data_IF_975321359939
#
_entry.id   IF_975321359939
#
_cell.length_a   1.000
_cell.length_b   1.000
_cell.length_c   1.000
_cell.angle_alpha   90.00
_cell.angle_beta   90.00
_cell.angle_gamma   90.00
#
_symmetry.space_group_name_H-M   'P 1'
#
loop_
_entity.id
_entity.type
_entity.pdbx_description
1 polymer ?
#
# COMPACT_ATOMS: atom_id res chain seq x y z
N UNK A 1 -3.11 4.40 21.10
CA UNK A 1 -2.20 6.26 20.21
C UNK A 1 -2.14 5.57 19.15
N UNK A 2 -3.08 6.24 18.08
CA UNK A 2 -3.03 7.06 16.36
C UNK A 2 -1.71 6.80 15.74
N UNK A 3 -1.33 5.95 15.27
CA UNK A 3 0.18 6.23 14.31
C UNK A 3 -0.29 7.36 13.72
N UNK A 4 0.84 8.60 13.13
CA UNK A 4 0.80 9.72 12.54
C UNK A 4 1.47 9.38 10.94
N UNK A 5 2.31 7.84 10.90
CA UNK A 5 3.06 7.81 9.80
C UNK A 5 3.36 6.52 10.03
N UNK A 6 3.59 5.71 8.99
CA UNK A 6 4.34 4.26 8.53
C UNK A 6 5.07 4.48 7.15
N UNK A 7 5.98 3.52 7.25
CA UNK A 7 6.27 3.01 5.63
C UNK A 7 7.04 1.79 5.97
N UNK A 8 6.44 1.00 4.33
CA UNK A 8 7.12 0.17 4.22
C UNK A 8 8.53 0.08 3.17
N UNK A 9 9.09 -0.21 3.85
CA UNK A 9 10.71 -0.33 2.75
C UNK A 9 11.16 -1.93 2.08
N UNK A 10 11.55 -1.91 1.29
CA UNK A 10 12.26 -2.61 0.46
C UNK A 10 13.18 -3.67 1.17
N UNK A 11 12.70 -5.00 0.59
CA UNK A 11 14.07 -5.72 1.08
C UNK A 11 15.30 -6.01 0.18
N UNK A 12 14.57 -5.06 -1.13
CA UNK A 12 16.24 -5.51 -1.99
C UNK A 12 16.59 -4.17 -2.37
N UNK A 13 16.17 -3.17 -2.14
CA UNK A 13 16.37 -1.32 -2.21
C UNK A 13 16.19 -0.50 -0.86
N UNK A 14 16.48 0.72 -1.37
CA UNK A 14 16.37 2.12 -0.05
C UNK A 14 14.78 2.18 -0.59
N UNK A 15 14.07 1.87 -1.11
CA UNK A 15 12.64 2.13 -1.79
C UNK A 15 11.67 2.04 -0.67
N UNK A 16 10.60 3.68 -0.51
CA UNK A 16 9.66 2.99 0.42
C UNK A 16 8.33 3.39 -0.26
N UNK A 17 7.28 3.05 0.47
CA UNK A 17 5.66 3.20 0.73
C UNK A 17 5.62 4.00 2.04
N UNK A 18 5.18 5.14 1.99
CA UNK A 18 4.88 6.25 3.07
C UNK A 18 3.83 6.12 3.32
N UNK A 19 2.60 6.15 4.16
CA UNK A 19 1.61 6.22 4.66
C UNK A 19 1.84 7.52 5.80
N UNK A 20 0.97 8.67 5.42
CA UNK A 20 1.14 9.83 6.60
C UNK A 20 -0.02 10.69 6.31
N UNK A 21 -0.63 11.69 7.33
CA UNK A 21 -1.42 12.78 6.98
C UNK A 21 -3.01 12.30 7.32
N UNK A 22 -3.26 11.13 7.79
CA UNK A 22 -4.13 10.59 7.88
C UNK A 22 -5.48 11.71 8.68
N UNK A 23 -6.37 12.01 7.76
CA UNK A 23 -7.54 13.15 8.43
C UNK A 23 -8.91 12.20 7.65
N UNK A 24 -9.65 11.72 8.57
CA UNK A 24 -10.82 10.87 8.35
C UNK A 24 -10.87 9.92 7.16
N UNK A 25 -11.06 10.03 6.75
CA UNK A 25 -11.50 8.89 5.67
C UNK A 25 -10.16 9.44 4.55
N UNK A 26 -9.05 10.12 4.43
CA UNK A 26 -7.77 10.42 3.68
C UNK A 26 -6.97 10.15 4.17
N UNK A 27 -5.59 10.05 3.57
CA UNK A 27 -4.43 9.90 3.69
C UNK A 27 -3.63 10.36 2.76
N UNK A 28 -2.45 10.53 3.01
CA UNK A 28 -1.22 10.61 2.09
C UNK A 28 -0.40 9.54 1.39
N UNK A 29 -0.43 8.77 0.21
CA UNK A 29 0.51 7.96 0.12
C UNK A 29 1.39 8.81 -0.30
N UNK A 30 2.91 7.97 -0.11
CA UNK A 30 4.15 8.63 -0.71
C UNK A 30 4.89 6.90 -1.62
N UNK A 31 5.40 7.22 -3.10
CA UNK A 31 6.89 6.77 -3.30
C UNK A 31 7.76 7.65 -2.87
N UNK A 32 8.87 7.02 -2.26
CA UNK A 32 10.27 7.44 -2.28
C UNK A 32 11.28 6.16 -2.63
N UNK A 33 11.55 6.66 -4.11
CA UNK A 33 12.96 5.70 -4.94
C UNK A 33 13.77 7.12 -5.11
N UNK A 34 15.10 6.27 -5.55
CA UNK A 34 16.43 6.90 -5.50
C UNK A 34 16.05 7.83 -6.90
N UNK A 35 15.34 8.03 -7.88
CA UNK A 35 15.10 8.65 -9.15
C UNK A 35 13.59 8.98 -9.04
N UNK A 36 12.69 8.43 -7.97
CA UNK A 36 11.11 8.66 -8.38
C UNK A 36 10.77 9.39 -6.93
N UNK A 37 10.06 10.23 -6.47
CA UNK A 37 9.34 10.86 -5.81
C UNK A 37 7.93 11.18 -6.30
N UNK A 38 6.80 10.68 -5.63
CA UNK A 38 5.65 10.71 -5.97
C UNK A 38 4.48 10.81 -4.73
N UNK A 39 3.83 11.62 -4.98
CA UNK A 39 2.41 11.91 -3.80
C UNK A 39 0.66 12.12 -4.36
N UNK A 40 0.11 11.41 -3.03
CA UNK A 40 -0.91 11.51 -3.64
C UNK A 40 -2.16 11.34 -2.21
N UNK A 41 -2.69 12.42 -2.15
CA UNK A 41 -4.21 12.05 -1.53
C UNK A 41 -4.77 11.19 -2.03
N UNK A 42 -5.32 10.35 -1.16
CA UNK A 42 -6.29 9.06 -1.01
C UNK A 42 -7.07 8.94 -0.42
N UNK A 43 -8.61 8.50 -0.81
CA UNK A 43 -9.72 8.36 0.24
C UNK A 43 -10.11 6.74 -0.03
N UNK A 44 -10.36 6.90 1.50
CA UNK A 44 -10.79 5.33 1.39
C UNK A 44 -12.30 5.16 1.92
N UNK A 45 -13.06 6.00 1.24
CA UNK A 45 -14.48 6.35 0.92
C UNK A 45 -15.05 5.40 0.94
N UNK A 46 -16.12 4.89 1.47
CA UNK A 46 -16.99 3.79 1.49
C UNK A 46 -16.17 1.89 2.33
N UNK A 47 -15.02 2.29 2.44
CA UNK A 47 -13.84 1.45 2.68
C UNK A 47 -12.72 1.96 3.57
N UNK A 48 -12.93 2.23 4.71
CA UNK A 48 -12.37 2.73 5.68
C UNK A 48 -11.06 2.31 6.17
N UNK A 49 -11.28 0.51 6.54
CA UNK A 49 -10.41 -0.51 7.06
C UNK A 49 -9.85 -1.11 5.85
N UNK A 50 -9.81 -0.73 4.89
CA UNK A 50 -10.18 -2.35 3.13
C UNK A 50 -8.57 -2.34 3.41
N UNK A 51 -7.38 -1.28 3.33
CA UNK A 51 -6.14 -1.58 3.21
C UNK A 51 -5.73 -2.50 4.82
N UNK A 52 -6.34 -1.99 5.77
CA UNK A 52 -5.75 -2.25 6.72
C UNK A 52 -6.14 -3.73 6.78
N UNK A 53 -7.75 -4.41 6.54
CA UNK A 53 -8.06 -5.61 6.12
C UNK A 53 -7.40 -6.65 5.12
N UNK A 54 -6.80 -5.74 3.73
CA UNK A 54 -6.33 -6.62 3.11
C UNK A 54 -4.45 -6.94 3.85
N UNK A 55 -4.01 -6.12 4.71
CA UNK A 55 -2.69 -6.73 5.67
C UNK A 55 -2.96 -7.54 6.80
N UNK A 56 -4.39 -7.34 7.16
CA UNK A 56 -4.81 -8.44 8.03
C UNK A 56 -4.29 -9.66 7.37
N UNK A 57 -5.25 -9.93 6.14
CA UNK A 57 -5.52 -11.32 5.28
C UNK A 57 -4.01 -11.76 5.40
N UNK A 58 -3.28 -10.88 4.50
CA UNK A 58 -1.79 -10.92 3.95
C UNK A 58 -1.34 -11.35 5.09
N UNK A 59 -1.40 -11.40 6.28
CA UNK A 59 -0.46 -11.46 7.88
C UNK A 59 -1.00 -13.25 8.39
N UNK A 60 -2.16 -13.96 7.96
CA UNK A 60 -2.11 -15.03 8.01
C UNK A 60 -2.14 -16.36 7.63
N UNK A 61 -1.36 -15.20 5.96
CA UNK A 61 -0.94 -16.77 4.99
C UNK A 61 0.41 -17.04 5.44
N UNK A 62 0.42 -18.30 5.94
CA UNK A 62 2.13 -18.91 6.48
C UNK A 62 2.90 -19.92 4.81
N UNK A 63 2.76 -19.52 3.99
CA UNK A 63 3.00 -20.36 3.15
C UNK A 63 2.66 -19.35 1.78
N UNK A 64 3.55 -19.49 0.71
CA UNK A 64 3.63 -18.59 -0.55
C UNK A 64 1.74 -19.12 -1.07
N UNK A 65 1.25 -17.74 -2.13
CA UNK A 65 0.14 -18.29 -2.20
C UNK A 65 0.30 -17.94 -3.66
N UNK A 66 -1.40 -18.38 -4.28
CA UNK A 66 -1.19 -17.96 -6.07
C UNK A 66 -2.32 -17.13 -5.69
N UNK A 67 -2.53 -16.35 -7.35
CA UNK A 67 -3.43 -15.18 -7.26
C UNK A 67 -2.76 -13.73 -6.45
N UNK A 68 -3.85 -12.75 -6.82
CA UNK A 68 -3.51 -11.36 -6.23
C UNK A 68 -4.19 -11.10 -5.54
N UNK A 69 -4.27 -10.51 -4.05
CA UNK A 69 -4.35 -9.68 -3.02
C UNK A 69 -4.66 -8.19 -3.35
N UNK A 70 -6.14 -7.80 -3.43
CA UNK A 70 -5.61 -6.03 -3.93
C UNK A 70 -6.64 -5.44 -3.20
N UNK A 71 -6.64 -4.26 -3.17
CA UNK A 71 -7.52 -2.67 -2.76
C UNK A 71 -7.35 -2.00 -3.95
N UNK A 72 -8.88 -1.44 -3.78
CA UNK A 72 -8.69 0.10 -4.54
C UNK A 72 -9.24 0.67 -4.07
N UNK A 73 -9.37 1.73 -4.20
CA UNK A 73 -10.07 3.18 -4.19
C UNK A 73 -11.42 3.22 -4.57
N UNK A 74 -12.26 3.85 -4.47
CA UNK A 74 -13.65 3.62 -5.31
C UNK A 74 -13.45 4.65 -6.67
N UNK A 75 -12.64 5.16 -6.15
CA UNK A 75 -12.59 6.33 -7.20
C UNK A 75 -11.21 5.91 -8.43
N UNK A 76 -10.68 4.70 -8.04
CA UNK A 76 -9.18 4.68 -8.43
C UNK A 76 -8.11 4.75 -8.41
N UNK A 77 -8.07 6.27 -8.48
CA UNK A 77 -6.99 7.06 -8.02
C UNK A 77 -5.79 6.09 -7.47
N UNK A 78 -6.16 4.84 -6.42
CA UNK A 78 -5.23 4.23 -5.85
C UNK A 78 -5.81 3.23 -6.05
N UNK A 79 -4.71 1.73 -6.17
CA UNK A 79 -4.92 0.66 -6.43
C UNK A 79 -3.67 0.00 -5.56
N UNK A 80 -3.99 -0.93 -4.95
CA UNK A 80 -2.39 -1.98 -4.26
C UNK A 80 -2.94 -3.50 -4.55
N UNK A 81 -1.97 -3.94 -5.15
CA UNK A 81 -1.72 -5.17 -5.06
C UNK A 81 -0.63 -5.89 -4.76
N UNK A 82 -0.70 -7.63 -4.00
CA UNK A 82 0.14 -8.00 -3.15
C UNK A 82 0.08 -9.39 -4.20
N UNK A 83 1.05 -9.99 -4.34
CA UNK A 83 1.74 -11.07 -5.03
C UNK A 83 2.56 -11.50 -4.30
N UNK A 84 2.52 -12.97 -3.92
CA UNK A 84 3.20 -13.68 -3.36
C UNK A 84 4.26 -15.06 -4.28
N UNK A 85 5.25 -15.11 -4.73
CA UNK A 85 5.88 -16.01 -5.48
C UNK A 85 6.34 -17.48 -4.74
N UNK A 86 6.87 -18.67 -5.26
CA UNK A 86 6.84 -19.74 -4.80
C UNK A 86 8.31 -19.74 -3.58
N UNK A 87 9.23 -18.64 -3.73
CA UNK A 87 10.54 -18.77 -2.39
C UNK A 87 9.93 -17.68 -1.91
N UNK A 88 8.36 -17.18 -1.65
CA UNK A 88 8.62 -16.13 -0.38
C UNK A 88 8.67 -14.74 -0.79
N UNK A 89 8.84 -14.29 -1.91
CA UNK A 89 9.08 -12.72 -2.27
C UNK A 89 7.73 -12.81 -2.31
N UNK A 90 7.17 -11.59 -1.58
CA UNK A 90 6.35 -10.67 -1.82
C UNK A 90 6.52 -9.26 -2.78
N UNK A 91 5.32 -9.43 -3.53
CA UNK A 91 6.12 -7.98 -4.26
C UNK A 91 4.42 -7.19 -4.35
N UNK A 92 4.46 -5.92 -3.72
CA UNK A 92 3.78 -4.67 -3.46
C UNK A 92 3.55 -4.03 -4.80
N UNK A 93 2.69 -3.99 -5.54
CA UNK A 93 2.47 -3.15 -6.68
C UNK A 93 1.83 -1.61 -6.07
N UNK A 94 1.68 -0.48 -6.51
CA UNK A 94 0.78 0.53 -5.86
C UNK A 94 1.24 0.94 -7.88
N UNK A 95 -0.58 1.43 -7.99
CA UNK A 95 -0.91 2.32 -9.23
C UNK A 95 -1.40 3.38 -7.96
N UNK A 96 -0.78 4.57 -8.86
CA UNK A 96 -1.83 6.18 -8.70
C UNK A 96 -1.98 6.90 -10.06
N UNK A 97 -2.99 7.13 -9.81
CA UNK A 97 -4.13 7.73 -10.93
C UNK A 97 -4.52 8.74 -11.34
N UNK A 98 -4.24 9.97 -12.03
CA UNK A 98 -4.98 10.73 -12.33
C UNK A 98 -6.59 11.18 -11.59
N UNK A 99 -7.06 12.05 -10.99
CA UNK A 99 -7.82 11.72 -10.80
C UNK A 99 -9.45 12.52 -11.79
N UNK A 100 -10.50 12.33 -12.45
CA UNK A 100 -10.93 12.64 -13.49
C UNK A 100 -11.47 13.73 -13.55
N UNK A 101 -10.52 14.94 -12.99
CA UNK A 101 -11.11 16.82 -13.27
C UNK A 101 -10.21 17.60 -13.64
N UNK A 102 -8.68 16.58 -14.10
CA UNK A 102 -7.21 17.72 -14.81
C UNK A 102 -7.76 17.54 -16.24
N UNK A 103 -6.74 18.54 -16.67
CA UNK A 103 -6.64 18.42 -18.68
C UNK A 103 -5.76 17.27 -18.31
N UNK A 104 -4.48 16.58 -17.85
CA UNK A 104 -3.47 16.03 -18.26
C UNK A 104 -3.83 14.47 -17.96
N UNK A 105 -3.17 13.58 -18.09
CA UNK A 105 -3.74 12.16 -17.75
C UNK A 105 -2.24 11.58 -17.27
N UNK A 106 -2.07 11.07 -16.51
CA UNK A 106 -0.64 10.39 -16.03
C UNK A 106 -1.29 9.09 -15.35
N UNK A 107 -0.27 8.16 -14.92
CA UNK A 107 -0.31 6.73 -14.55
C UNK A 107 1.06 6.63 -13.69
N UNK A 108 1.26 6.41 -12.44
CA UNK A 108 2.54 5.68 -11.73
C UNK A 108 2.11 4.40 -11.46
N UNK A 109 3.04 3.62 -12.14
CA UNK A 109 2.82 1.93 -11.45
C UNK A 109 4.24 1.49 -10.89
N UNK A 110 4.59 1.65 -9.58
CA UNK A 110 5.39 0.95 -8.64
C UNK A 110 5.54 0.07 -8.23
N UNK A 111 6.50 -0.95 -7.90
CA UNK A 111 7.30 -2.52 -7.03
C UNK A 111 7.78 -2.17 -5.94
N UNK A 112 7.45 -2.53 -4.76
CA UNK A 112 7.73 -2.94 -3.58
C UNK A 112 8.37 -4.30 -3.52
N UNK A 113 9.72 -4.77 -3.14
CA UNK A 113 9.93 -6.04 -2.66
C UNK A 113 9.77 -6.19 -1.61
N UNK A 114 9.44 -7.42 -0.93
CA UNK A 114 9.89 -7.61 0.61
C UNK A 114 9.14 -9.02 0.89
N UNK A 115 9.18 -9.77 2.00
CA UNK A 115 9.33 -11.24 2.13
C UNK A 115 8.17 -11.28 3.06
N UNK A 116 7.51 -12.78 2.84
CA UNK A 116 6.66 -13.33 3.78
C UNK A 116 6.32 -13.02 4.74
N UNK A 117 7.48 -13.06 5.55
CA UNK A 117 8.27 -13.36 6.93
C UNK A 117 7.98 -11.64 7.57
N UNK A 118 8.20 -10.38 6.67
CA UNK A 118 8.01 -8.99 6.98
C UNK A 118 5.89 -8.66 7.09
N UNK A 119 5.15 -9.84 6.74
CA UNK A 119 3.83 -9.54 6.48
C UNK A 119 3.36 -9.06 7.31
N UNK A 120 4.03 -10.01 8.69
CA UNK A 120 3.07 -9.83 9.97
C UNK A 120 3.22 -8.37 10.71
N UNK A 121 4.79 -7.99 10.34
CA UNK A 121 5.18 -6.85 11.15
C UNK A 121 4.55 -5.61 10.38
N UNK A 122 3.86 -5.98 8.92
CA UNK A 122 3.60 -4.58 8.08
C UNK A 122 2.01 -4.51 8.39
N UNK A 123 1.57 -5.39 8.87
CA UNK A 123 0.08 -5.94 9.22
C UNK A 123 -0.11 -4.88 10.31
N UNK A 124 0.42 -5.19 11.41
CA UNK A 124 0.71 -4.37 12.40
C UNK A 124 0.24 -2.88 12.50
N UNK A 125 1.59 -2.42 11.64
CA UNK A 125 1.98 -0.84 11.37
C UNK A 125 0.92 -0.38 10.80
N UNK A 126 -0.21 -0.96 9.35
CA UNK A 126 -0.97 -0.44 8.61
C UNK A 126 -2.32 -0.31 9.53
N UNK A 127 -2.60 -1.41 10.44
CA UNK A 127 -3.53 -1.52 11.69
C UNK A 127 -3.63 -0.36 12.32
N UNK A 128 -2.36 -0.35 13.40
CA UNK A 128 -2.07 0.95 14.26
C UNK A 128 -2.24 1.76 13.82
N UNK A 129 -1.76 2.69 12.26
CA UNK A 129 -2.05 3.62 11.56
C UNK A 129 -3.75 3.89 10.99
N UNK A 130 -4.19 2.59 10.83
CA UNK A 130 -5.46 2.66 10.32
C UNK A 130 -6.50 2.00 11.24
N UNK A 131 -6.16 2.77 12.76
CA UNK A 131 -6.92 2.27 13.98
C UNK A 131 -8.20 1.23 13.79
N UNK A 132 -7.59 0.56 13.32
CA UNK A 132 -8.18 -1.06 13.08
C UNK A 132 -7.40 -2.16 14.05
#
# INVERSE_FOLDING_TARGET
>A
MSMDKFSITSSSSKEQYIFSERDGEFFKFEVVAESVHASRKVTTYTDEFGIANLFSKLSEFNSPWTGVESWKSLEGEFEMAVTCNSTGHVTIQVKLTQWSSGSEDWHLTVHLNTELGQLQQVANEVRAFFNA
#
